data_IF_758020907347
#
_entry.id   IF_758020907347
#
_cell.length_a   1.000
_cell.length_b   1.000
_cell.length_c   1.000
_cell.angle_alpha   90.00
_cell.angle_beta   90.00
_cell.angle_gamma   90.00
#
_symmetry.space_group_name_H-M   'P 1'
#
loop_
_entity.id
_entity.type
_entity.pdbx_description
1 polymer ?
#
# COMPACT_ATOMS: atom_id res chain seq x y z
N UNK A 1 39.12 -19.34 5.56
CA UNK A 1 38.24 -19.95 4.66
C UNK A 1 37.43 -18.27 3.96
N UNK A 2 37.39 -17.63 3.31
CA UNK A 2 36.91 -16.21 3.17
C UNK A 2 35.43 -16.36 3.39
N UNK A 3 35.11 -15.91 4.24
CA UNK A 3 33.43 -16.06 4.17
C UNK A 3 32.71 -15.58 2.73
N UNK A 4 32.30 -16.24 1.66
CA UNK A 4 32.00 -15.61 0.65
C UNK A 4 30.30 -15.36 0.56
N UNK A 5 29.66 -14.46 0.06
CA UNK A 5 28.12 -14.50 0.43
C UNK A 5 27.85 -14.68 -0.49
N UNK A 6 26.53 -15.47 0.44
CA UNK A 6 25.52 -16.35 -0.51
C UNK A 6 24.43 -15.82 -1.50
N UNK A 7 23.92 -16.30 -2.63
CA UNK A 7 23.25 -15.53 -3.78
C UNK A 7 21.94 -14.75 -2.87
N UNK A 8 21.42 -15.21 -1.83
CA UNK A 8 20.09 -14.74 -1.19
C UNK A 8 20.66 -13.81 -0.63
N UNK A 9 21.90 -13.81 -0.16
CA UNK A 9 21.72 -12.15 0.80
C UNK A 9 22.63 -11.46 -0.19
N UNK A 10 23.15 -11.49 -1.68
CA UNK A 10 23.60 -11.09 -2.93
C UNK A 10 22.12 -10.04 -3.51
N UNK A 11 21.08 -10.97 -3.21
CA UNK A 11 19.73 -10.83 -3.69
C UNK A 11 19.10 -9.32 -2.59
N UNK A 12 19.31 -9.53 -1.38
CA UNK A 12 18.70 -9.14 -0.70
C UNK A 12 19.50 -7.68 -0.26
N UNK A 13 20.87 -7.75 -0.52
CA UNK A 13 21.88 -6.37 -0.76
C UNK A 13 21.36 -5.56 -1.57
N UNK A 14 20.66 -6.09 -2.95
CA UNK A 14 20.39 -4.96 -4.15
C UNK A 14 19.03 -4.76 -3.63
N UNK A 15 17.95 -5.55 -3.45
CA UNK A 15 16.81 -5.02 -2.97
C UNK A 15 16.64 -3.96 -1.71
N UNK A 16 17.57 -4.11 -1.18
CA UNK A 16 17.74 -2.95 0.28
C UNK A 16 17.92 -1.59 -0.29
N UNK A 17 19.27 -1.55 -1.39
CA UNK A 17 19.74 -0.70 -2.29
C UNK A 17 18.67 0.19 -3.20
N UNK A 18 17.79 -1.12 -3.73
CA UNK A 18 16.75 -0.04 -4.64
C UNK A 18 15.48 0.08 -3.86
N UNK A 19 15.48 -0.07 -2.60
CA UNK A 19 14.82 0.24 -1.59
C UNK A 19 15.05 1.99 -0.99
N UNK A 20 16.39 2.06 -0.64
CA UNK A 20 16.99 3.36 -0.39
C UNK A 20 17.55 4.63 -0.65
N UNK A 21 18.32 3.92 -2.15
CA UNK A 21 19.42 4.95 -2.97
C UNK A 21 20.90 4.64 -2.33
N UNK A 22 20.97 4.31 -1.42
CA UNK A 22 21.63 4.88 -0.16
C UNK A 22 22.99 3.51 0.26
N UNK A 23 23.93 3.83 -0.75
CA UNK A 23 24.80 2.60 -0.37
C UNK A 23 25.24 2.68 0.94
N UNK A 24 25.73 3.58 2.17
CA UNK A 24 26.35 3.70 3.07
C UNK A 24 25.43 2.77 4.17
N UNK A 25 23.98 3.11 4.02
CA UNK A 25 22.69 2.53 4.53
C UNK A 25 22.89 1.26 4.43
N UNK A 26 22.34 0.52 3.21
CA UNK A 26 22.70 -0.67 2.69
C UNK A 26 24.35 -1.66 3.60
N UNK A 27 25.19 -0.92 3.47
CA UNK A 27 26.44 -1.33 3.91
C UNK A 27 26.10 -1.49 5.19
N UNK A 28 25.78 -0.70 6.45
CA UNK A 28 25.40 -0.65 7.66
C UNK A 28 24.61 -1.68 8.12
N UNK A 29 23.32 -1.84 7.09
CA UNK A 29 21.73 -3.07 7.75
C UNK A 29 22.41 -4.44 7.44
N UNK A 30 23.18 -4.32 6.29
CA UNK A 30 23.54 -6.07 5.97
C UNK A 30 25.36 -6.82 6.37
N UNK A 31 25.49 -5.29 7.57
CA UNK A 31 27.08 -5.62 7.82
C UNK A 31 28.15 -6.07 7.07
N UNK A 32 28.08 -5.18 5.79
CA UNK A 32 29.13 -5.42 4.84
C UNK A 32 29.98 -3.55 4.43
N UNK A 33 30.52 -3.54 3.55
CA UNK A 33 31.63 -2.75 3.34
C UNK A 33 30.49 -1.36 2.52
N UNK A 34 30.73 -0.37 2.07
CA UNK A 34 30.02 -0.43 1.19
C UNK A 34 30.53 -0.32 0.12
N UNK A 35 31.81 -0.41 -0.90
CA UNK A 35 32.03 -0.88 -1.67
C UNK A 35 32.17 -2.40 -2.20
N UNK A 36 31.64 -3.23 -1.15
CA UNK A 36 31.11 -4.59 -1.74
C UNK A 36 29.73 -4.33 -1.96
N UNK A 37 28.69 -3.54 -1.02
CA UNK A 37 27.11 -3.03 -1.99
C UNK A 37 27.43 -2.44 -3.56
N UNK A 38 28.50 -1.30 -3.89
CA UNK A 38 28.41 -0.88 -5.13
C UNK A 38 29.17 -1.52 -5.97
N UNK A 39 29.86 -2.61 -5.54
CA UNK A 39 30.44 -3.78 -6.47
C UNK A 39 28.92 -4.67 -6.86
N UNK A 40 28.33 -5.12 -5.78
CA UNK A 40 27.41 -5.97 -6.34
C UNK A 40 25.91 -5.03 -7.27
N UNK A 41 26.16 -3.75 -7.12
CA UNK A 41 25.09 -3.05 -8.34
C UNK A 41 25.22 -3.11 -9.07
N UNK A 42 26.69 -2.56 -9.43
CA UNK A 42 27.49 -2.32 -10.47
C UNK A 42 27.85 -2.93 -11.77
N UNK A 43 28.06 -4.36 -11.27
CA UNK A 43 28.53 -5.21 -12.07
C UNK A 43 27.25 -6.44 -12.12
N UNK A 44 25.72 -5.85 -12.27
CA UNK A 44 24.64 -6.93 -12.53
C UNK A 44 23.54 -6.31 -12.81
N UNK A 45 22.95 -6.98 -14.01
CA UNK A 45 21.53 -6.79 -14.37
C UNK A 45 20.29 -6.53 -13.48
N UNK A 46 20.73 -7.41 -12.46
CA UNK A 46 19.96 -7.76 -11.17
C UNK A 46 19.47 -6.62 -10.75
N UNK A 47 19.97 -5.02 -10.64
CA UNK A 47 19.69 -4.37 -10.19
C UNK A 47 18.49 -3.29 -11.46
N UNK A 48 18.79 -3.56 -12.46
CA UNK A 48 17.61 -3.33 -13.47
C UNK A 48 16.30 -3.85 -13.32
N UNK A 49 16.48 -5.19 -13.25
CA UNK A 49 15.60 -6.27 -12.76
C UNK A 49 14.83 -5.89 -11.27
N UNK A 50 15.70 -5.66 -10.51
CA UNK A 50 14.78 -5.36 -9.29
C UNK A 50 13.96 -4.15 -9.38
N UNK A 51 14.67 -2.88 -10.19
CA UNK A 51 13.83 -1.81 -10.11
C UNK A 51 12.67 -1.60 -11.29
N UNK A 52 12.69 -2.77 -11.87
CA UNK A 52 11.33 -2.92 -13.08
C UNK A 52 10.26 -3.90 -12.40
N UNK A 53 11.12 -4.56 -11.36
CA UNK A 53 9.91 -5.58 -10.61
C UNK A 53 9.26 -4.24 -9.20
N UNK A 54 10.17 -3.68 -8.88
CA UNK A 54 9.71 -2.34 -8.02
C UNK A 54 8.63 -1.85 -8.41
N UNK A 55 8.81 -1.08 -9.73
CA UNK A 55 7.37 -0.43 -10.64
C UNK A 55 6.26 -1.14 -10.77
N UNK A 56 7.10 -2.33 -11.23
CA UNK A 56 5.57 -3.86 -11.47
C UNK A 56 4.58 -3.65 -10.31
N UNK A 57 5.61 -4.21 -9.15
CA UNK A 57 4.70 -4.76 -7.79
C UNK A 57 3.90 -3.45 -7.50
N UNK A 58 4.95 -1.90 -7.49
CA UNK A 58 3.69 -0.98 -7.06
C UNK A 58 2.65 -0.71 -8.12
N UNK A 59 2.63 -1.04 -9.44
CA UNK A 59 1.72 -0.85 -10.29
C UNK A 59 0.32 -1.72 -10.06
N UNK A 60 0.65 -2.87 -9.55
CA UNK A 60 0.16 -4.22 -9.14
C UNK A 60 -0.99 -4.32 -8.08
N UNK A 61 -0.29 -3.44 -7.22
CA UNK A 61 -0.22 -2.64 -5.77
C UNK A 61 -1.64 -2.20 -6.25
N UNK A 62 -1.44 -1.03 -7.16
CA UNK A 62 -2.07 0.37 -6.99
C UNK A 62 -3.42 -0.67 -8.12
N UNK A 63 -3.16 -1.63 -8.89
CA UNK A 63 -4.42 -1.82 -9.50
C UNK A 63 -5.48 -2.55 -8.52
N UNK A 64 -4.51 -3.43 -7.48
CA UNK A 64 -5.43 -4.25 -6.70
C UNK A 64 -6.24 -3.14 -5.91
N UNK A 65 -5.50 -2.47 -5.15
CA UNK A 65 -6.30 -1.48 -4.82
C UNK A 65 -7.38 -0.62 -5.45
N UNK A 66 -7.29 -0.02 -6.79
CA UNK A 66 -8.20 0.51 -7.52
C UNK A 66 -9.78 -1.03 -7.64
N UNK A 67 -9.02 -2.14 -7.98
CA UNK A 67 -10.39 -3.52 -8.67
C UNK A 67 -10.76 -3.35 -6.30
N UNK A 68 -10.09 -3.25 -5.49
CA UNK A 68 -10.30 -3.84 -4.45
C UNK A 68 -11.83 -2.67 -3.68
N UNK A 69 -11.09 -0.89 -4.57
CA UNK A 69 -12.02 -0.36 -3.99
C UNK A 69 -13.45 -0.08 -4.91
N UNK A 70 -13.54 -0.60 -6.51
CA UNK A 70 -14.62 -1.12 -6.90
C UNK A 70 -15.59 -2.45 -6.22
N UNK A 71 -14.42 -3.38 -5.92
CA UNK A 71 -15.09 -4.62 -5.26
C UNK A 71 -15.95 -3.95 -3.54
N UNK A 72 -15.47 -2.99 -3.22
CA UNK A 72 -16.03 -2.72 -1.60
C UNK A 72 -17.14 -1.73 -2.07
N UNK A 73 -17.22 -0.81 -2.95
CA UNK A 73 -18.43 0.03 -3.49
C UNK A 73 -19.62 -1.18 -4.18
N UNK A 74 -19.20 -1.91 -5.01
CA UNK A 74 -20.21 -3.17 -5.57
C UNK A 74 -20.53 -3.41 -4.41
N UNK A 75 -19.98 -3.86 -3.25
CA UNK A 75 -20.39 -4.59 -2.20
C UNK A 75 -21.42 -3.46 -1.29
N UNK A 76 -20.87 -2.43 -0.95
CA UNK A 76 -21.88 -1.16 -0.22
C UNK A 76 -23.46 -0.98 -1.00
N UNK A 77 -23.16 -1.36 -2.35
CA UNK A 77 -24.34 -1.04 -3.30
C UNK A 77 -25.58 -2.36 -2.83
N UNK A 78 -24.99 -3.31 -2.78
CA UNK A 78 -25.96 -4.62 -2.95
C UNK A 78 -25.90 -4.83 -1.38
N UNK A 79 -25.62 -3.75 -0.27
CA UNK A 79 -25.90 -4.14 1.15
C UNK A 79 -26.67 -2.89 1.56
N UNK A 80 -26.80 -1.94 1.15
CA UNK A 80 -27.80 -0.89 1.01
C UNK A 80 -29.26 -1.07 0.04
N UNK A 81 -28.84 -1.95 -0.94
CA UNK A 81 -30.31 -2.30 -2.07
C UNK A 81 -31.33 -3.47 -1.06
N UNK A 82 -29.85 -4.43 -0.75
CA UNK A 82 -30.99 -5.79 0.66
C UNK A 82 -31.28 -4.55 2.17
N UNK A 83 -30.41 -3.79 2.29
CA UNK A 83 -31.64 -3.33 3.78
C UNK A 83 -32.75 -2.05 3.16
N UNK A 84 -32.86 -1.87 1.67
CA UNK A 84 -34.01 -1.21 1.13
C UNK A 84 -35.27 -2.11 0.67
N UNK A 85 -34.89 -2.83 1.12
CA UNK A 85 -36.21 -4.31 0.55
C UNK A 85 -37.46 -4.12 1.13
N UNK A 86 -38.69 -3.65 1.01
CA UNK A 86 -39.81 -3.22 1.05
C UNK A 86 -40.62 -4.08 2.96
N UNK A 87 -39.94 -5.33 2.50
CA UNK A 87 -39.82 -6.54 3.40
C UNK A 87 -39.53 -6.59 4.79
N UNK A 88 -38.15 -6.02 4.30
CA UNK A 88 -36.93 -6.07 5.55
C UNK A 88 -36.97 -4.60 6.46
N UNK A 89 -37.26 -4.01 5.58
CA UNK A 89 -38.00 -2.51 6.23
C UNK A 89 -39.42 -2.43 7.11
N UNK A 90 -40.24 -2.83 6.63
CA UNK A 90 -40.97 -3.06 7.48
C UNK A 90 -41.16 -3.90 8.63
N UNK A 91 -39.92 -4.89 8.53
CA UNK A 91 -40.06 -6.00 9.92
C UNK A 91 -39.07 -5.40 10.75
N UNK A 92 -38.21 -4.14 10.47
CA UNK A 92 -37.05 -3.51 11.14
C UNK A 92 -38.24 -2.84 12.04
N UNK A 93 -37.34 -2.63 12.96
CA UNK A 93 -38.07 -1.66 14.14
C UNK A 93 -37.72 -0.25 14.08
N UNK A 94 -38.85 0.48 14.45
CA UNK A 94 -38.70 2.41 14.24
C UNK A 94 -37.01 2.88 15.25
N UNK A 95 -36.60 2.17 16.18
CA UNK A 95 -35.27 2.31 16.57
C UNK A 95 -34.45 2.00 16.07
N UNK A 96 -34.09 0.52 15.05
CA UNK A 96 -33.40 0.36 14.17
C UNK A 96 -32.43 1.09 12.99
N UNK A 97 -33.98 1.42 12.44
CA UNK A 97 -34.28 2.61 11.41
C UNK A 97 -33.74 3.85 11.84
N UNK A 98 -34.35 4.67 12.94
CA UNK A 98 -33.48 5.56 13.11
C UNK A 98 -31.85 5.60 13.51
N UNK A 99 -31.48 4.44 14.15
CA UNK A 99 -29.71 4.41 14.78
C UNK A 99 -29.18 4.54 12.96
N UNK A 100 -29.81 3.56 11.90
CA UNK A 100 -29.43 3.08 10.67
C UNK A 100 -29.38 4.77 10.01
N UNK A 101 -30.26 5.25 10.41
CA UNK A 101 -30.13 7.04 9.28
C UNK A 101 -29.06 7.45 10.17
N UNK A 102 -28.93 7.64 11.69
CA UNK A 102 -27.88 8.62 11.67
C UNK A 102 -26.56 7.93 11.55
N UNK A 103 -26.39 6.53 11.55
CA UNK A 103 -24.63 6.29 11.14
C UNK A 103 -24.16 6.85 9.88
N UNK A 104 -25.44 6.85 9.08
CA UNK A 104 -25.17 6.97 7.44
C UNK A 104 -25.08 8.56 7.34
N UNK A 105 -25.76 9.36 7.90
CA UNK A 105 -25.56 10.58 8.35
C UNK A 105 -24.41 10.81 8.43
N UNK A 106 -24.05 10.26 9.77
CA UNK A 106 -22.48 10.74 10.31
C UNK A 106 -21.58 10.25 9.34
N UNK A 107 -21.67 9.15 8.76
CA UNK A 107 -20.74 8.74 7.44
C UNK A 107 -20.12 9.53 6.26
N UNK A 108 -21.46 9.79 6.00
CA UNK A 108 -21.71 10.60 4.99
C UNK A 108 -21.42 12.53 4.69
N UNK A 109 -22.09 12.67 6.27
CA UNK A 109 -21.27 13.97 5.89
C UNK A 109 -20.03 14.39 6.59
N UNK A 110 -19.28 15.35 5.43
CA UNK A 110 -17.77 15.42 5.93
C UNK A 110 -17.88 16.27 7.27
N UNK A 111 -16.94 15.58 7.95
CA UNK A 111 -16.47 16.11 8.77
C UNK A 111 -14.53 16.47 8.82
N UNK A 112 -14.74 17.59 9.78
CA UNK A 112 -13.27 18.14 9.94
C UNK A 112 -12.23 17.19 10.13
N UNK A 113 -12.72 16.19 10.54
CA UNK A 113 -11.91 15.06 11.08
C UNK A 113 -11.28 13.97 9.92
N UNK A 114 -12.44 14.37 9.12
CA UNK A 114 -12.48 13.42 7.49
C UNK A 114 -11.40 14.37 6.48
N UNK A 115 -11.39 15.18 7.02
CA UNK A 115 -10.41 15.91 5.74
C UNK A 115 -9.04 16.08 5.85
N UNK A 116 -9.20 16.21 7.47
CA UNK A 116 -7.17 16.23 7.99
C UNK A 116 -6.62 14.47 7.54
N UNK A 117 -7.38 13.50 7.60
CA UNK A 117 -7.36 12.19 7.38
C UNK A 117 -6.75 11.78 5.89
N UNK A 118 -7.89 12.99 4.73
CA UNK A 118 -7.04 12.63 3.49
C UNK A 118 -6.15 13.43 3.19
N UNK A 119 -6.14 14.31 3.69
CA UNK A 119 -4.45 14.75 4.04
C UNK A 119 -3.52 14.05 3.94
N UNK A 120 -3.54 13.19 5.09
CA UNK A 120 -2.54 12.64 5.75
C UNK A 120 -2.24 11.17 4.49
N UNK A 121 -3.35 10.68 4.00
CA UNK A 121 -3.04 10.12 3.39
C UNK A 121 -2.89 10.46 1.73
N UNK A 122 -2.92 11.60 1.08
CA UNK A 122 -2.23 12.50 -0.20
C UNK A 122 -1.00 12.20 0.29
N UNK A 123 -0.69 12.71 1.43
CA UNK A 123 1.05 12.93 2.19
C UNK A 123 1.50 12.05 1.93
N UNK A 124 1.45 10.62 2.34
CA UNK A 124 1.70 9.10 2.14
C UNK A 124 1.81 8.56 0.94
N UNK A 125 0.97 8.72 -0.31
CA UNK A 125 0.36 8.58 -0.98
C UNK A 125 1.96 9.49 -2.15
N UNK A 126 2.29 10.15 -2.09
CA UNK A 126 3.24 11.35 -2.65
C UNK A 126 4.49 10.77 -2.07
N UNK A 127 5.35 10.19 -1.12
CA UNK A 127 6.29 9.89 -0.65
C UNK A 127 6.09 8.37 -0.71
N UNK A 128 5.27 7.44 -1.12
CA UNK A 128 5.49 6.27 -2.11
C UNK A 128 5.72 6.23 -3.74
N UNK A 129 4.89 7.23 -4.36
CA UNK A 129 5.01 7.47 -5.43
C UNK A 129 6.16 8.85 -5.56
N UNK A 130 6.81 9.43 -5.34
CA UNK A 130 7.63 10.34 -5.41
C UNK A 130 9.02 9.57 -4.59
N UNK A 131 10.23 9.06 -5.59
CA UNK A 131 11.46 9.09 -5.65
C UNK A 131 11.68 8.98 -6.77
N UNK A 132 11.84 10.05 -7.56
CA UNK A 132 12.71 9.51 -9.14
C UNK A 132 14.31 10.88 -8.42
#
# INVERSE_FOLDING_TARGET
MAKHLTDAKKKKIIADYVGCGNYSEVARKNKVSKDTVRRLCNRTDILQKAQEKKEQNTKDMLEYLDNKKQDAMEFIDMALASMMEPEKLKKSSVQALATSIGIIIDKFTPTVQTDQSLEKLDKVLEKIGGVI
#
